data_IF_778044671297
#
_entry.id   IF_778044671297
#
_cell.length_a   1.000
_cell.length_b   1.000
_cell.length_c   1.000
_cell.angle_alpha   90.00
_cell.angle_beta   90.00
_cell.angle_gamma   90.00
#
_symmetry.space_group_name_H-M   'P 1'
#
loop_
_entity.id
_entity.type
_entity.pdbx_description
1 polymer ?
#
# COMPACT_ATOMS: atom_id res chain seq x y z
N UNK A 1 -26.53 32.19 17.08
CA UNK A 1 -27.69 31.52 16.35
C UNK A 1 -28.15 32.14 15.36
N UNK A 2 -28.42 33.11 14.91
CA UNK A 2 -28.44 34.08 13.35
C UNK A 2 -27.04 34.27 12.60
N UNK A 3 -25.78 34.18 13.31
CA UNK A 3 -25.13 33.97 12.33
C UNK A 3 -24.71 32.66 11.96
N UNK A 4 -25.14 31.40 12.42
CA UNK A 4 -25.02 30.20 11.68
C UNK A 4 -26.37 29.81 10.71
N UNK A 5 -27.24 30.50 11.07
CA UNK A 5 -28.48 30.61 9.95
C UNK A 5 -28.15 31.18 8.73
N UNK A 6 -27.10 32.37 8.59
CA UNK A 6 -26.81 32.79 7.37
C UNK A 6 -25.50 32.04 7.06
N UNK A 7 -24.35 31.56 7.32
CA UNK A 7 -23.67 30.81 6.93
C UNK A 7 -24.48 29.35 6.26
N UNK A 8 -25.41 28.84 6.75
CA UNK A 8 -26.04 27.89 6.59
C UNK A 8 -26.62 28.21 5.12
N UNK A 9 -27.18 29.39 4.96
CA UNK A 9 -27.91 29.97 3.90
C UNK A 9 -27.25 30.12 2.74
N UNK A 10 -25.84 30.63 2.68
CA UNK A 10 -25.14 31.47 2.23
C UNK A 10 -23.70 30.07 1.86
N UNK A 11 -24.24 29.08 1.74
CA UNK A 11 -23.01 27.66 1.76
C UNK A 11 -23.70 27.68 -0.06
N UNK A 12 -23.25 28.04 -1.24
CA UNK A 12 -23.66 27.58 -3.04
C UNK A 12 -22.96 26.40 -2.63
N UNK A 13 -24.23 25.43 -2.93
CA UNK A 13 -23.46 23.95 -3.30
C UNK A 13 -22.69 23.91 -5.08
N UNK A 14 -21.20 23.53 -4.37
CA UNK A 14 -20.61 23.49 -5.21
C UNK A 14 -20.55 22.99 -6.82
N UNK A 15 -20.52 23.68 -7.52
CA UNK A 15 -20.17 23.02 -9.01
C UNK A 15 -20.13 21.75 -9.18
N UNK A 16 -19.91 20.67 -10.13
CA UNK A 16 -19.14 19.73 -10.02
C UNK A 16 -17.80 19.69 -10.22
N UNK A 17 -17.38 20.50 -11.30
CA UNK A 17 -16.39 20.99 -11.62
C UNK A 17 -15.28 22.00 -10.42
N UNK A 18 -16.02 22.26 -9.06
CA UNK A 18 -14.86 22.39 -8.48
C UNK A 18 -14.53 21.60 -7.67
N UNK A 19 -14.77 20.39 -7.69
CA UNK A 19 -14.49 19.08 -7.21
C UNK A 19 -13.03 18.49 -7.51
N UNK A 20 -12.00 19.11 -8.62
CA UNK A 20 -11.01 18.78 -8.68
C UNK A 20 -9.53 18.97 -7.48
N UNK A 21 -9.19 17.89 -7.34
CA UNK A 21 -7.95 17.50 -6.35
C UNK A 21 -7.13 18.73 -7.13
N UNK A 22 -6.74 19.75 -5.98
CA UNK A 22 -5.55 20.73 -6.81
C UNK A 22 -4.36 19.78 -6.30
N UNK A 23 -3.36 20.36 -7.08
CA UNK A 23 -1.89 19.66 -6.93
C UNK A 23 -1.30 19.04 -5.62
N UNK A 24 -1.80 19.72 -4.52
CA UNK A 24 -1.32 18.98 -3.71
C UNK A 24 -1.86 17.96 -3.18
N UNK A 25 -3.42 17.90 -3.56
CA UNK A 25 -4.13 16.71 -3.20
C UNK A 25 -3.45 15.36 -4.62
N UNK A 26 -3.33 15.75 -5.56
CA UNK A 26 -2.80 14.61 -6.26
C UNK A 26 -1.19 14.51 -6.13
N UNK A 27 -0.66 15.15 -5.33
CA UNK A 27 0.47 14.88 -5.18
C UNK A 27 0.90 13.59 -3.37
N UNK A 28 -0.38 14.34 -2.74
CA UNK A 28 -0.40 12.72 -1.64
C UNK A 28 -0.90 12.25 -2.02
N UNK A 29 -1.90 11.86 -3.18
CA UNK A 29 -2.52 10.39 -3.80
C UNK A 29 -1.29 9.82 -4.46
N UNK A 30 -0.27 10.23 -5.09
CA UNK A 30 0.76 9.36 -5.97
C UNK A 30 1.78 9.17 -4.55
N UNK A 31 2.10 10.20 -4.09
CA UNK A 31 3.02 9.77 -2.51
C UNK A 31 2.73 8.59 -2.02
N UNK A 32 1.31 8.47 -2.00
CA UNK A 32 0.46 7.24 -1.12
C UNK A 32 0.47 5.55 -1.63
N UNK A 33 0.35 6.32 -3.16
CA UNK A 33 0.67 4.68 -3.75
C UNK A 33 2.14 4.18 -4.49
N UNK A 34 3.18 5.30 -4.24
CA UNK A 34 4.54 5.33 -3.41
C UNK A 34 4.41 4.26 -2.36
N UNK A 35 4.14 4.77 -1.37
CA UNK A 35 4.46 4.61 -0.03
C UNK A 35 4.01 3.02 -0.10
N UNK A 36 2.74 2.14 -1.01
CA UNK A 36 2.19 1.20 -0.83
C UNK A 36 3.25 0.20 -1.57
N UNK A 37 3.32 0.85 -2.64
CA UNK A 37 4.75 0.00 -3.31
C UNK A 37 5.66 -0.43 -2.59
N UNK A 38 6.38 0.25 -1.86
CA UNK A 38 7.69 0.65 -1.25
C UNK A 38 7.33 -0.40 -0.19
N UNK A 39 6.06 -0.26 0.80
CA UNK A 39 5.65 -1.18 1.70
C UNK A 39 5.69 -3.02 0.99
N UNK A 40 5.01 -2.76 0.36
CA UNK A 40 4.82 -4.02 -0.52
C UNK A 40 6.30 -4.94 -0.99
N UNK A 41 6.86 -4.07 -1.45
CA UNK A 41 8.12 -4.47 -1.92
C UNK A 41 9.03 -4.82 -0.44
N UNK A 42 9.20 -4.02 0.42
CA UNK A 42 9.75 -4.59 1.21
C UNK A 42 9.30 -5.71 2.05
N UNK A 43 7.79 -6.13 2.34
CA UNK A 43 7.68 -7.41 2.50
C UNK A 43 7.86 -8.38 1.87
N UNK A 44 7.47 -8.58 0.45
CA UNK A 44 7.68 -9.62 -0.24
C UNK A 44 9.17 -9.78 -0.26
N UNK A 45 10.59 -8.96 0.09
CA UNK A 45 11.58 -9.20 -0.01
C UNK A 45 11.73 -9.62 1.34
N UNK A 46 11.11 -9.41 2.00
CA UNK A 46 11.66 -10.25 3.77
C UNK A 46 10.47 -11.49 4.04
N UNK A 47 9.61 -11.48 3.15
CA UNK A 47 9.25 -13.22 3.16
C UNK A 47 10.04 -13.90 2.29
N UNK A 48 10.83 -13.14 1.27
CA UNK A 48 11.24 -14.06 0.32
C UNK A 48 12.61 -14.70 0.95
N UNK A 49 13.45 -13.49 2.05
CA UNK A 49 14.69 -13.83 2.88
C UNK A 49 14.13 -14.97 4.11
N UNK A 50 13.04 -14.95 4.15
CA UNK A 50 12.78 -16.30 5.48
C UNK A 50 12.69 -17.25 4.68
N UNK A 51 11.87 -17.47 3.68
CA UNK A 51 11.94 -18.88 3.04
C UNK A 51 13.08 -19.40 2.52
N UNK A 52 13.97 -18.83 2.13
CA UNK A 52 15.74 -19.01 1.66
C UNK A 52 15.86 -19.58 2.95
N UNK A 53 16.05 -18.97 4.09
CA UNK A 53 16.50 -19.09 4.92
C UNK A 53 15.88 -20.59 5.89
N UNK A 54 14.71 -20.70 5.76
CA UNK A 54 13.90 -22.03 6.06
C UNK A 54 14.70 -22.69 5.30
N UNK A 55 14.21 -22.87 3.89
CA UNK A 55 14.95 -23.83 2.64
C UNK A 55 16.71 -24.49 2.85
N UNK A 56 17.27 -23.50 3.35
CA UNK A 56 18.74 -23.53 3.86
C UNK A 56 18.42 -24.64 5.32
N UNK A 57 18.11 -24.56 5.86
CA UNK A 57 17.62 -25.64 7.18
C UNK A 57 18.47 -24.83 7.89
N UNK A 58 18.69 -23.71 7.96
CA UNK A 58 18.40 -22.68 9.56
C UNK A 58 17.89 -22.29 10.71
N UNK A 59 16.41 -22.96 10.67
CA UNK A 59 15.69 -22.92 11.67
C UNK A 59 15.49 -24.48 12.31
N UNK A 60 16.42 -25.42 11.61
CA UNK A 60 16.57 -26.85 12.39
C UNK A 60 16.03 -27.87 11.66
N UNK A 61 15.40 -27.61 10.66
CA UNK A 61 14.80 -28.48 9.17
C UNK A 61 15.93 -28.52 8.28
N UNK A 62 15.52 -30.26 7.54
CA UNK A 62 16.65 -30.62 7.26
C UNK A 62 16.41 -29.80 5.70
N UNK A 63 17.46 -29.55 5.06
CA UNK A 63 18.03 -28.21 3.60
C UNK A 63 17.17 -29.23 2.37
N UNK A 64 16.06 -28.54 2.03
CA UNK A 64 15.28 -28.81 0.82
C UNK A 64 16.22 -29.53 -0.63
N UNK A 65 16.20 -29.93 -0.89
CA UNK A 65 16.73 -30.78 -2.02
C UNK A 65 16.08 -29.99 -3.48
N UNK A 66 16.95 -30.06 -4.58
CA UNK A 66 17.09 -29.27 -5.45
C UNK A 66 15.84 -29.28 -6.46
N UNK A 67 15.01 -31.11 -6.32
CA UNK A 67 14.41 -31.28 -7.25
C UNK A 67 12.84 -31.28 -6.41
N UNK A 68 12.71 -31.10 -4.76
CA UNK A 68 11.69 -30.63 -4.17
C UNK A 68 11.05 -29.28 -4.00
N UNK A 69 12.09 -28.29 -4.49
CA UNK A 69 11.89 -27.21 -4.93
C UNK A 69 11.01 -26.74 -5.97
N UNK A 70 11.87 -27.99 -7.05
CA UNK A 70 11.12 -27.59 -8.70
C UNK A 70 9.51 -27.99 -8.46
N UNK A 71 9.17 -28.71 -7.97
CA UNK A 71 7.52 -29.29 -7.65
C UNK A 71 7.08 -28.65 -6.54
N UNK A 72 7.73 -27.41 -5.97
CA UNK A 72 6.53 -26.72 -4.66
C UNK A 72 6.64 -25.03 -5.92
N UNK A 73 7.31 -24.70 -7.10
CA UNK A 73 7.89 -23.90 -7.39
C UNK A 73 6.00 -23.70 -8.98
N UNK A 74 6.12 -25.15 -9.41
CA UNK A 74 5.07 -25.51 -10.37
C UNK A 74 3.43 -25.59 -10.35
#
# INVERSE_FOLDING_TARGET
MLALLITLVDDPTPKDTDVVAGPLGFAIWIFLILAVVVLGFSLVKQLRKAQAAKDAGVYGDEPVTPDEKADREG
#
